data_IF_125361127320
#
_entry.id   IF_125361127320
#
_cell.length_a   1.000
_cell.length_b   1.000
_cell.length_c   1.000
_cell.angle_alpha   90.00
_cell.angle_beta   90.00
_cell.angle_gamma   90.00
#
_symmetry.space_group_name_H-M   'P 1'
#
loop_
_entity.id
_entity.type
_entity.pdbx_description
1 polymer ?
#
# COMPACT_ATOMS: atom_id res chain seq x y z
N UNK A 1 -23.43 -3.95 10.87
CA UNK A 1 -22.73 -5.34 9.71
C UNK A 1 -21.64 -5.38 9.65
N UNK A 2 -20.73 -6.70 10.34
CA UNK A 2 -19.01 -6.83 10.20
C UNK A 2 -18.52 -6.28 9.14
N UNK A 3 -17.54 -5.30 8.98
CA UNK A 3 -16.83 -5.62 7.63
C UNK A 3 -16.08 -6.31 7.74
N UNK A 4 -16.06 -7.82 6.94
CA UNK A 4 -15.57 -8.73 6.22
C UNK A 4 -14.55 -8.27 5.43
N UNK A 5 -13.30 -8.72 5.68
CA UNK A 5 -11.81 -8.61 5.04
C UNK A 5 -11.69 -8.24 3.78
N UNK A 6 -12.46 -6.78 3.40
CA UNK A 6 -12.25 -6.79 1.43
C UNK A 6 -11.85 -5.56 1.31
N UNK A 7 -11.44 -5.75 0.18
CA UNK A 7 -10.21 -5.34 -0.53
C UNK A 7 -10.65 -4.19 -1.56
N UNK A 8 -9.96 -3.08 -1.06
CA UNK A 8 -10.01 -1.73 -2.14
C UNK A 8 -9.29 -1.74 -2.93
N UNK A 9 -9.81 -1.37 -3.81
CA UNK A 9 -8.72 -1.09 -5.17
C UNK A 9 -8.55 0.82 -4.76
N UNK A 10 -7.43 0.89 -4.18
CA UNK A 10 -7.55 2.91 -4.50
C UNK A 10 -7.16 3.15 -6.16
N UNK A 11 -6.74 4.29 -6.59
CA UNK A 11 -5.50 4.62 -7.88
C UNK A 11 -4.68 5.41 -6.65
N UNK A 12 -3.46 5.18 -7.59
CA UNK A 12 -2.02 5.22 -6.85
C UNK A 12 -2.54 7.24 -7.10
N UNK A 13 -3.01 7.53 -8.35
CA UNK A 13 -3.32 9.52 -8.07
C UNK A 13 -3.77 10.00 -6.87
N UNK A 14 -5.17 8.95 -6.08
CA UNK A 14 -5.44 9.30 -4.57
C UNK A 14 -4.65 9.13 -3.96
N UNK A 15 -3.92 8.24 -3.64
CA UNK A 15 -2.91 7.84 -2.44
C UNK A 15 -2.05 9.02 -2.30
N UNK A 16 -1.58 9.34 -3.50
CA UNK A 16 -0.32 10.66 -3.71
C UNK A 16 -1.24 11.95 -3.53
N UNK A 17 -2.50 12.13 -3.46
CA UNK A 17 -2.61 13.26 -4.07
C UNK A 17 -2.88 14.27 -2.52
N UNK A 18 -2.95 15.49 -2.51
CA UNK A 18 -2.57 16.66 -2.19
C UNK A 18 -3.73 16.91 -1.07
N UNK A 19 -3.97 16.44 0.40
CA UNK A 19 -5.53 16.96 1.47
C UNK A 19 -5.34 15.97 2.53
N UNK A 20 -5.83 17.50 3.80
CA UNK A 20 -5.96 17.16 5.01
C UNK A 20 -7.10 16.44 5.38
N UNK A 21 -7.77 15.74 4.49
CA UNK A 21 -8.68 14.92 5.25
C UNK A 21 -8.64 14.18 6.83
N UNK A 22 -9.63 14.37 7.54
CA UNK A 22 -9.91 14.02 8.68
C UNK A 22 -10.73 12.61 8.88
N UNK A 23 -10.52 11.96 10.04
CA UNK A 23 -10.86 10.59 10.03
C UNK A 23 -11.89 10.11 9.73
N UNK A 24 -12.99 11.06 10.02
CA UNK A 24 -14.81 10.72 9.46
C UNK A 24 -14.54 10.93 7.57
N UNK A 25 -13.85 12.09 7.17
CA UNK A 25 -13.99 12.04 6.02
C UNK A 25 -13.40 11.17 4.90
N UNK A 26 -12.11 10.74 5.33
CA UNK A 26 -11.61 9.36 5.01
C UNK A 26 -12.02 8.29 4.65
N UNK A 27 -12.82 7.97 6.11
CA UNK A 27 -13.92 6.96 5.77
C UNK A 27 -15.00 7.05 4.85
N UNK A 28 -15.82 8.40 4.74
CA UNK A 28 -16.69 8.59 3.71
C UNK A 28 -15.72 7.73 2.18
N UNK A 29 -14.63 9.14 2.16
CA UNK A 29 -13.91 8.30 1.08
C UNK A 29 -13.56 7.17 0.59
N UNK A 30 -13.67 6.13 1.81
CA UNK A 30 -13.04 4.94 1.29
C UNK A 30 -14.57 4.11 1.00
N UNK A 31 -15.63 4.49 1.53
CA UNK A 31 -16.72 3.80 1.20
C UNK A 31 -17.43 4.17 -0.06
N UNK A 32 -16.87 5.82 -1.06
CA UNK A 32 -17.34 6.42 -2.26
C UNK A 32 -16.53 5.18 -3.18
N UNK A 33 -14.75 4.75 -3.11
CA UNK A 33 -14.07 4.27 -3.51
C UNK A 33 -14.22 2.31 -3.33
N UNK A 34 -15.40 1.96 -2.92
CA UNK A 34 -16.10 0.80 -2.43
C UNK A 34 -17.07 0.59 -3.30
N UNK A 35 -17.78 1.54 -3.44
CA UNK A 35 -19.11 1.84 -4.75
C UNK A 35 -18.54 1.97 -5.87
N UNK A 36 -17.55 2.45 -6.04
CA UNK A 36 -17.33 2.85 -7.20
C UNK A 36 -16.25 1.42 -7.75
N UNK A 37 -16.04 0.74 -7.07
CA UNK A 37 -15.52 -0.45 -7.26
C UNK A 37 -16.38 -1.17 -7.45
N UNK A 38 -17.49 -1.55 -6.78
CA UNK A 38 -18.65 -2.56 -7.17
C UNK A 38 -19.07 -2.21 -8.81
N UNK A 39 -19.55 -0.74 -8.85
CA UNK A 39 -19.62 -0.63 -10.17
C UNK A 39 -18.38 -0.93 -11.39
N UNK A 40 -17.59 -0.90 -11.20
CA UNK A 40 -16.29 -1.58 -12.03
C UNK A 40 -16.42 -3.09 -12.49
N UNK A 41 -16.90 -3.58 -11.30
CA UNK A 41 -17.09 -5.14 -11.40
C UNK A 41 -18.19 -5.59 -11.11
N UNK A 42 -19.30 -5.04 -11.74
CA UNK A 42 -20.81 -5.35 -12.33
C UNK A 42 -21.48 -5.44 -11.11
N UNK A 43 -21.45 -5.62 -9.94
CA UNK A 43 -21.84 -6.20 -8.88
C UNK A 43 -22.89 -5.15 -8.53
N UNK A 44 -24.02 -5.46 -7.73
CA UNK A 44 -25.04 -4.82 -7.26
C UNK A 44 -24.34 -4.37 -5.67
N UNK A 45 -25.14 -3.08 -5.47
CA UNK A 45 -24.65 -2.70 -4.10
C UNK A 45 -25.98 -3.08 -2.82
N UNK A 46 -25.89 -3.79 -1.91
CA UNK A 46 -26.79 -3.44 -1.07
C UNK A 46 -27.59 -2.39 -1.01
N UNK A 47 -28.97 -2.95 -1.03
CA UNK A 47 -30.11 -1.37 -0.47
C UNK A 47 -29.88 -0.24 0.37
N UNK A 48 -29.23 -1.09 1.04
CA UNK A 48 -28.44 0.58 1.77
C UNK A 48 -27.79 1.33 0.93
N UNK A 49 -26.92 1.05 0.41
CA UNK A 49 -26.10 1.70 -0.56
C UNK A 49 -26.61 2.35 -1.87
N UNK A 50 -26.76 3.27 -2.70
CA UNK A 50 -26.49 3.77 -3.99
C UNK A 50 -25.84 4.83 -4.67
N UNK A 51 -25.52 4.55 -5.71
CA UNK A 51 -24.89 4.60 -6.99
C UNK A 51 -25.59 5.37 -7.89
N UNK A 52 -25.75 6.37 -8.42
CA UNK A 52 -26.83 6.93 -9.61
C UNK A 52 -25.95 7.59 -10.31
N UNK A 53 -25.79 7.33 -11.50
CA UNK A 53 -25.07 8.24 -12.52
C UNK A 53 -26.15 9.56 -12.90
N UNK A 54 -26.14 10.34 -12.83
CA UNK A 54 -26.62 11.67 -13.76
C UNK A 54 -26.49 12.15 -14.78
N UNK A 55 -27.40 12.74 -15.53
CA UNK A 55 -27.28 12.91 -17.06
C UNK A 55 -26.10 14.25 -17.18
N UNK A 56 -25.10 14.61 -16.36
CA UNK A 56 -24.39 15.59 -16.17
C UNK A 56 -22.85 15.01 -15.72
N UNK A 57 -23.23 13.36 -15.74
CA UNK A 57 -22.06 12.83 -15.79
C UNK A 57 -21.79 12.76 -13.76
N UNK A 58 -22.29 13.71 -13.31
CA UNK A 58 -22.34 13.66 -11.94
C UNK A 58 -22.54 11.97 -10.79
N UNK A 59 -22.34 11.53 -9.84
CA UNK A 59 -22.86 10.77 -9.31
C UNK A 59 -23.64 10.92 -7.91
N UNK A 60 -24.57 10.70 -8.04
CA UNK A 60 -25.61 10.69 -6.51
C UNK A 60 -25.14 9.64 -5.30
N UNK A 61 -24.35 9.81 -4.74
CA UNK A 61 -24.02 8.76 -3.25
C UNK A 61 -25.02 8.86 -2.72
N UNK A 62 -25.28 7.62 -1.64
CA UNK A 62 -25.80 7.19 -0.74
C UNK A 62 -25.27 6.39 0.08
N UNK A 63 -24.80 6.56 1.40
CA UNK A 63 -24.51 6.02 2.88
C UNK A 63 -24.67 5.66 3.96
N UNK A 64 -25.20 4.44 4.40
CA UNK A 64 -25.60 4.21 5.40
C UNK A 64 -24.59 4.66 7.08
N UNK A 65 -25.11 5.56 7.85
CA UNK A 65 -24.27 6.15 9.00
C UNK A 65 -23.62 4.75 9.59
N UNK A 66 -23.91 3.52 9.97
CA UNK A 66 -23.67 2.26 10.77
C UNK A 66 -21.92 1.83 9.82
N UNK A 67 -21.85 2.43 8.36
CA UNK A 67 -20.78 1.99 7.94
C UNK A 67 -19.67 2.59 8.05
N UNK A 68 -19.83 4.01 8.30
CA UNK A 68 -18.66 5.08 8.93
C UNK A 68 -18.26 4.75 10.18
N UNK A 69 -18.55 4.27 11.10
CA UNK A 69 -18.48 3.88 12.53
C UNK A 69 -17.29 2.72 12.35
N UNK A 70 -17.05 2.70 13.57
CA UNK A 70 -15.38 1.74 14.23
C UNK A 70 -16.59 0.74 14.87
N UNK A 71 -17.61 0.99 15.78
CA UNK A 71 -18.58 -0.08 16.28
C UNK A 71 -20.00 0.56 16.40
N UNK A 72 -20.94 -0.38 16.78
CA UNK A 72 -22.57 0.17 16.17
C UNK A 72 -23.10 1.21 17.71
N UNK A 73 -22.31 1.37 18.29
CA UNK A 73 -22.60 1.98 19.47
C UNK A 73 -22.20 3.47 19.45
N UNK A 74 -21.36 4.00 18.55
CA UNK A 74 -20.60 5.41 18.12
C UNK A 74 -21.34 6.17 17.49
N UNK A 75 -22.20 6.88 18.32
CA UNK A 75 -23.62 8.08 18.02
C UNK A 75 -23.22 9.19 17.70
N UNK A 76 -21.91 9.30 17.16
CA UNK A 76 -20.97 10.87 16.55
C UNK A 76 -22.04 11.01 15.11
N UNK A 77 -23.18 11.50 14.97
CA UNK A 77 -24.36 12.25 14.20
C UNK A 77 -23.39 13.70 14.08
N UNK A 78 -23.39 14.25 14.42
CA UNK A 78 -22.38 15.58 14.62
C UNK A 78 -21.39 15.76 14.23
N UNK A 79 -20.70 14.51 14.19
CA UNK A 79 -19.15 14.41 13.62
C UNK A 79 -19.06 13.96 12.30
N UNK A 80 -20.26 13.06 12.01
CA UNK A 80 -20.58 13.35 10.15
C UNK A 80 -20.91 14.53 9.22
N UNK A 81 -21.88 15.36 10.05
CA UNK A 81 -22.03 16.68 9.51
C UNK A 81 -21.09 17.59 9.54
N UNK A 82 -20.16 17.25 10.41
CA UNK A 82 -18.94 18.15 10.74
C UNK A 82 -18.06 17.93 9.18
N UNK A 83 -17.99 16.61 9.02
CA UNK A 83 -17.30 15.86 7.59
C UNK A 83 -17.51 16.37 6.43
N UNK A 84 -18.99 16.21 6.60
CA UNK A 84 -19.63 16.05 5.08
C UNK A 84 -19.62 18.07 4.73
N UNK A 85 -19.72 18.95 5.88
CA UNK A 85 -19.27 20.24 5.61
C UNK A 85 -18.06 20.47 5.52
N UNK A 86 -16.98 20.10 5.78
CA UNK A 86 -15.94 20.32 5.96
C UNK A 86 -15.32 19.72 4.28
N UNK A 87 -15.91 18.46 3.95
CA UNK A 87 -15.71 18.25 2.58
C UNK A 87 -16.22 18.67 1.53
N UNK A 88 -17.50 19.35 2.03
CA UNK A 88 -18.11 20.11 0.71
C UNK A 88 -17.36 21.58 0.47
N UNK A 89 -16.92 22.49 1.78
CA UNK A 89 -15.80 23.08 1.71
C UNK A 89 -14.41 23.19 0.74
N UNK A 90 -14.01 21.77 0.50
CA UNK A 90 -12.93 21.39 0.57
C UNK A 90 -12.67 21.59 -1.20
N UNK A 91 -11.82 22.42 -1.99
CA UNK A 91 -11.53 22.36 -3.55
C UNK A 91 -10.45 21.92 -3.50
N UNK A 92 -10.01 21.55 -4.80
CA UNK A 92 -9.17 21.06 -5.40
C UNK A 92 -8.88 22.46 -6.49
N UNK A 93 -8.01 22.57 -7.15
CA UNK A 93 -7.46 23.49 -8.40
C UNK A 93 -6.95 22.01 -9.67
N UNK A 94 -7.95 22.11 -10.46
CA UNK A 94 -7.64 21.51 -12.15
C UNK A 94 -6.89 22.05 -12.46
N UNK A 95 -5.97 22.01 -13.74
CA UNK A 95 -5.78 23.20 -14.53
C UNK A 95 -4.83 22.04 -15.68
N UNK A 96 -5.35 22.38 -17.10
CA UNK A 96 -5.41 21.93 -17.86
C UNK A 96 -4.35 23.31 -19.39
N UNK A 97 -4.22 22.06 -20.08
CA UNK A 97 -3.61 23.67 -21.35
C UNK A 97 -4.73 24.81 -21.66
N UNK A 98 -6.07 24.61 -21.21
CA UNK A 98 -7.31 25.10 -22.26
C UNK A 98 -8.14 25.58 -20.74
N UNK A 99 -8.06 24.91 -19.49
CA UNK A 99 -8.92 24.80 -18.50
C UNK A 99 -8.28 24.98 -17.12
N UNK A 100 -9.05 26.07 -16.38
CA UNK A 100 -8.51 25.74 -15.03
C UNK A 100 -10.07 26.00 -14.18
N UNK A 101 -10.18 25.62 -13.33
CA UNK A 101 -11.51 25.52 -12.23
C UNK A 101 -11.30 24.72 -11.14
N UNK A 102 -12.07 25.26 -10.23
CA UNK A 102 -12.04 24.71 -8.85
C UNK A 102 -13.09 23.89 -8.99
N UNK A 103 -12.26 22.64 -8.23
CA UNK A 103 -13.65 21.19 -8.52
C UNK A 103 -13.79 20.83 -6.75
N UNK A 104 -15.13 20.54 -6.35
CA UNK A 104 -15.24 20.32 -4.80
C UNK A 104 -15.31 18.39 -4.83
N UNK A 105 -14.75 18.00 -3.99
CA UNK A 105 -15.27 16.21 -3.77
C UNK A 105 -16.46 16.21 -4.07
N UNK A 106 -17.46 16.53 -3.03
CA UNK A 106 -18.13 16.78 -2.76
C UNK A 106 -19.46 17.87 -2.58
N UNK A 107 -20.96 17.46 -3.44
CA UNK A 107 -21.45 18.23 -3.94
C UNK A 107 -23.12 18.13 -2.70
N UNK A 108 -24.01 19.32 -2.62
CA UNK A 108 -25.14 18.96 -1.78
C UNK A 108 -25.41 17.99 -0.62
N UNK A 109 -24.31 18.14 0.27
CA UNK A 109 -24.63 16.79 1.09
C UNK A 109 -25.76 17.06 2.35
N UNK A 110 -26.45 15.92 2.34
CA UNK A 110 -27.32 16.01 3.23
C UNK A 110 -27.61 14.81 4.13
N UNK A 111 -27.95 14.83 5.61
CA UNK A 111 -27.76 13.94 6.97
C UNK A 111 -29.10 13.58 6.83
N UNK A 112 -30.11 12.15 6.85
CA UNK A 112 -31.93 11.76 6.90
C UNK A 112 -31.06 11.21 8.57
N UNK A 113 -31.22 11.75 9.46
CA UNK A 113 -31.18 11.37 10.43
C UNK A 113 -31.97 10.39 11.35
N UNK A 114 -33.40 10.25 10.64
CA UNK A 114 -34.85 9.11 10.79
C UNK A 114 -34.33 7.72 9.94
N UNK A 115 -33.81 8.00 9.20
CA UNK A 115 -33.52 6.84 8.18
C UNK A 115 -31.75 6.22 7.87
N UNK A 116 -30.94 7.28 9.03
CA UNK A 116 -29.69 6.64 9.05
C UNK A 116 -28.50 6.31 7.97
N UNK A 117 -28.94 7.39 7.19
CA UNK A 117 -28.01 7.70 5.84
C UNK A 117 -27.29 9.25 5.50
N UNK A 118 -26.21 9.13 4.75
CA UNK A 118 -25.89 10.36 4.51
C UNK A 118 -26.22 10.10 2.74
N UNK A 119 -26.43 11.53 2.09
CA UNK A 119 -26.70 11.60 0.73
C UNK A 119 -25.63 12.77 0.36
N UNK A 120 -24.91 12.45 -0.67
CA UNK A 120 -24.33 13.91 -1.51
C UNK A 120 -24.24 13.15 -3.12
N UNK A 121 -23.73 14.37 -3.93
CA UNK A 121 -23.38 14.62 -5.69
C UNK A 121 -21.94 14.59 -5.39
N UNK A 122 -21.23 13.39 -6.32
CA UNK A 122 -19.62 14.01 -6.75
C UNK A 122 -19.54 14.31 -7.99
N UNK A 123 -18.92 15.42 -8.40
CA UNK A 123 -18.16 16.52 -9.31
C UNK A 123 -17.54 15.28 -10.24
N UNK A 124 -17.87 15.12 -11.74
CA UNK A 124 -17.63 14.20 -12.74
C UNK A 124 -16.21 14.20 -12.91
N UNK A 125 -15.23 15.30 -12.19
CA UNK A 125 -13.96 15.52 -12.60
C UNK A 125 -13.35 14.25 -11.00
N UNK A 126 -13.99 14.51 -10.06
CA UNK A 126 -13.48 13.17 -8.81
C UNK A 126 -13.66 12.36 -9.19
N UNK A 127 -14.36 11.61 -9.91
CA UNK A 127 -14.93 10.40 -10.85
C UNK A 127 -14.11 9.90 -11.66
N UNK A 128 -13.53 10.61 -12.19
CA UNK A 128 -12.15 10.57 -13.63
C UNK A 128 -11.34 9.97 -12.58
N UNK A 129 -10.85 10.81 -11.67
CA UNK A 129 -10.10 10.84 -10.93
C UNK A 129 -9.97 9.11 -10.15
N UNK A 130 -11.02 8.87 -9.45
CA UNK A 130 -11.43 7.48 -8.91
C UNK A 130 -11.14 6.71 -9.94
N UNK A 131 -11.63 6.48 -10.84
CA UNK A 131 -11.19 5.41 -11.67
C UNK A 131 -10.12 5.13 -12.74
N UNK A 132 -9.33 6.49 -12.34
CA UNK A 132 -7.81 6.12 -13.37
C UNK A 132 -7.09 5.48 -12.50
N UNK A 133 -6.28 4.26 -13.12
CA UNK A 133 -5.75 3.37 -12.59
C UNK A 133 -4.31 3.30 -13.24
N UNK A 134 -4.19 4.61 -14.52
CA UNK A 134 -3.28 4.42 -15.27
C UNK A 134 -1.85 5.07 -14.74
N UNK A 135 -1.65 5.34 -13.40
CA UNK A 135 -0.64 5.09 -12.23
C UNK A 135 -0.24 4.52 -11.53
N UNK A 136 -0.94 3.21 -11.58
CA UNK A 136 -1.39 2.01 -10.90
C UNK A 136 -2.13 2.18 -9.90
N UNK A 137 -2.60 1.25 -8.85
CA UNK A 137 -3.16 1.16 -7.41
C UNK A 137 -2.71 1.04 -6.37
N UNK A 138 -3.37 0.78 -5.30
CA UNK A 138 -3.05 0.37 -3.33
C UNK A 138 -4.30 -0.46 -3.39
N UNK A 139 -4.05 -1.69 -2.90
CA UNK A 139 -5.10 -2.54 -2.49
C UNK A 139 -4.92 -2.53 -0.88
N UNK A 140 -6.30 -2.11 -0.58
CA UNK A 140 -6.37 -1.83 0.71
C UNK A 140 -7.26 -2.32 1.57
N UNK A 141 -7.23 -3.08 3.00
CA UNK A 141 -8.42 -4.10 3.66
C UNK A 141 -9.24 -2.84 4.46
N UNK A 142 -10.37 -2.57 3.72
CA UNK A 142 -11.28 -1.90 4.14
C UNK A 142 -11.53 -2.12 5.70
N UNK A 143 -11.86 -2.73 6.47
CA UNK A 143 -12.06 -3.09 8.02
C UNK A 143 -10.63 -2.58 8.43
N UNK A 144 -9.68 -2.91 8.15
CA UNK A 144 -7.92 -2.02 8.68
C UNK A 144 -8.00 -0.62 8.59
N UNK A 145 -8.71 -0.04 7.24
CA UNK A 145 -8.83 1.13 7.13
C UNK A 145 -9.53 2.32 7.88
N UNK A 146 -10.82 1.47 7.78
CA UNK A 146 -11.68 2.15 8.94
C UNK A 146 -11.36 1.46 10.30
N UNK A 147 -10.63 1.00 11.01
CA UNK A 147 -9.89 0.71 12.38
C UNK A 147 -9.17 2.18 12.84
N UNK A 148 -8.38 2.47 11.64
CA UNK A 148 -7.77 3.84 12.54
C UNK A 148 -8.26 4.61 12.79
N UNK A 149 -7.32 5.18 13.57
CA UNK A 149 -7.97 6.77 14.69
C UNK A 149 -6.94 7.60 14.07
N UNK A 150 -5.86 7.53 13.48
CA UNK A 150 -5.33 8.93 12.97
C UNK A 150 -5.57 9.09 11.50
N UNK A 151 -5.48 10.30 10.84
CA UNK A 151 -5.39 10.24 9.74
C UNK A 151 -3.71 10.00 9.00
N UNK A 152 -2.54 10.00 9.73
CA UNK A 152 -1.41 9.64 9.28
C UNK A 152 -1.29 8.21 9.44
N UNK A 153 -2.18 7.46 10.34
CA UNK A 153 -2.09 6.27 9.98
C UNK A 153 -2.70 5.57 8.72
N UNK A 154 -3.55 5.66 8.78
CA UNK A 154 -4.68 5.98 7.67
C UNK A 154 -3.69 6.06 6.09
N UNK A 155 -2.86 7.29 6.17
CA UNK A 155 -2.12 7.48 5.05
C UNK A 155 -1.19 6.50 4.82
N UNK A 156 -0.34 6.61 5.87
CA UNK A 156 0.78 5.30 5.53
C UNK A 156 0.61 4.26 5.38
N UNK A 157 -1.07 3.79 5.73
CA UNK A 157 -0.83 2.26 5.58
C UNK A 157 -1.71 2.82 4.12
N UNK A 158 -2.13 3.55 3.29
CA UNK A 158 -1.91 3.63 1.86
C UNK A 158 -1.12 3.77 1.16
N UNK A 159 0.14 4.29 1.58
CA UNK A 159 1.73 3.94 1.09
C UNK A 159 1.98 2.65 1.21
N UNK A 160 1.65 1.71 1.73
CA UNK A 160 2.42 0.14 2.54
C UNK A 160 1.91 -0.30 2.26
N UNK A 161 0.61 -0.47 2.52
CA UNK A 161 -0.23 -1.62 2.09
C UNK A 161 0.35 -2.55 1.05
N UNK A 162 0.51 -4.11 0.91
CA UNK A 162 0.91 -4.49 -0.23
C UNK A 162 2.30 -4.00 -0.89
N UNK A 163 2.87 -2.95 -0.47
CA UNK A 163 4.41 -2.93 -0.81
C UNK A 163 5.44 -3.54 -0.71
N UNK A 164 6.20 -4.22 -1.38
CA UNK A 164 7.63 -5.24 -1.10
C UNK A 164 8.55 -4.49 -1.38
N UNK A 165 8.72 -3.81 -1.74
CA UNK A 165 9.89 -2.55 -2.21
C UNK A 165 10.25 -1.11 -1.09
N UNK A 166 11.54 -0.82 -1.28
CA UNK A 166 11.67 0.45 -0.32
C UNK A 166 10.55 1.69 -0.88
N UNK A 167 10.10 2.68 -0.29
CA UNK A 167 9.56 3.82 -0.89
C UNK A 167 10.39 4.94 -0.09
N UNK A 168 11.20 5.95 -0.89
CA UNK A 168 11.11 6.89 -0.88
C UNK A 168 10.98 8.52 -0.81
N UNK A 169 10.59 8.99 0.35
CA UNK A 169 9.70 10.73 -0.35
C UNK A 169 10.83 11.15 0.48
N UNK A 170 11.11 12.81 0.02
CA UNK A 170 11.77 14.14 1.19
C UNK A 170 10.60 14.36 1.71
N UNK A 171 11.08 15.07 2.73
CA UNK A 171 10.39 15.58 3.94
C UNK A 171 9.55 16.41 3.90
N UNK A 172 9.80 17.18 2.50
CA UNK A 172 8.67 18.58 1.66
C UNK A 172 7.71 17.70 1.03
N UNK A 173 8.59 16.56 0.42
CA UNK A 173 7.45 16.20 -0.71
C UNK A 173 5.90 15.66 0.47
N UNK A 174 6.45 14.68 1.77
CA UNK A 174 5.24 14.30 2.29
C UNK A 174 4.80 15.46 3.25
N UNK A 175 5.24 16.36 3.54
CA UNK A 175 4.54 17.53 3.94
C UNK A 175 3.32 18.19 3.11
N UNK A 176 3.43 18.19 2.33
CA UNK A 176 3.07 18.53 1.04
C UNK A 176 1.40 17.60 0.18
N UNK A 177 2.57 16.36 0.53
CA UNK A 177 1.01 15.51 0.69
C UNK A 177 0.09 15.51 1.17
N UNK A 178 0.57 15.34 2.57
CA UNK A 178 -0.66 15.75 3.92
C UNK A 178 -0.88 17.75 4.32
N UNK A 179 -0.45 18.55 3.46
CA UNK A 179 -1.11 19.52 3.52
C UNK A 179 -0.46 19.80 4.93
N UNK A 180 1.30 19.96 5.39
CA UNK A 180 1.35 20.21 6.28
C UNK A 180 2.32 21.16 6.52
N UNK A 181 3.01 21.81 5.22
CA UNK A 181 4.11 22.33 4.70
C UNK A 181 4.48 23.44 5.88
N UNK A 182 3.21 23.97 6.51
CA UNK A 182 3.64 24.90 7.26
C UNK A 182 3.59 24.95 8.90
N UNK A 183 3.66 23.23 9.11
CA UNK A 183 4.11 22.53 10.20
C UNK A 183 4.66 21.96 10.85
N UNK A 184 5.46 21.62 12.06
CA UNK A 184 6.53 21.04 12.37
C UNK A 184 7.52 21.43 11.60
N UNK A 185 8.06 22.82 11.71
CA UNK A 185 9.64 23.03 11.64
C UNK A 185 10.31 22.61 11.74
N UNK A 186 10.66 22.08 12.81
CA UNK A 186 11.79 21.20 12.80
C UNK A 186 11.42 19.80 12.79
N UNK A 187 12.34 18.92 12.05
CA UNK A 187 12.30 17.66 11.04
C UNK A 187 12.23 16.75 12.22
N UNK A 188 12.95 16.66 13.35
CA UNK A 188 12.48 15.54 14.20
C UNK A 188 11.29 15.30 15.15
N UNK A 189 10.52 16.71 15.07
CA UNK A 189 9.19 16.93 15.32
C UNK A 189 8.49 16.17 14.34
N UNK A 190 8.13 16.42 13.31
CA UNK A 190 7.46 15.83 11.98
C UNK A 190 7.42 14.49 12.05
N UNK A 191 9.11 14.06 12.36
CA UNK A 191 8.97 12.36 12.17
C UNK A 191 8.51 12.06 13.64
N UNK A 192 8.40 12.37 14.62
CA UNK A 192 7.91 12.36 15.91
C UNK A 192 6.50 12.16 16.30
N UNK A 193 5.66 13.02 15.42
CA UNK A 193 4.52 13.04 15.71
C UNK A 193 3.26 12.69 14.45
N UNK A 194 4.23 12.67 13.09
CA UNK A 194 4.08 12.01 11.93
C UNK A 194 4.15 10.96 11.44
N UNK A 195 5.15 10.34 11.80
CA UNK A 195 5.71 9.06 11.30
C UNK A 195 6.07 8.07 12.04
N UNK A 196 6.46 8.70 13.45
CA UNK A 196 6.25 7.81 14.44
C UNK A 196 5.09 7.58 15.15
N UNK A 197 3.97 8.14 15.12
CA UNK A 197 2.79 8.30 15.64
C UNK A 197 1.79 7.09 14.83
N UNK A 198 2.03 7.65 12.96
CA UNK A 198 1.42 6.57 12.01
C UNK A 198 2.45 5.32 12.27
N UNK A 199 3.41 5.30 12.50
CA UNK A 199 4.21 3.33 12.45
C UNK A 199 3.30 2.99 14.31
N UNK A 200 2.90 3.70 15.41
CA UNK A 200 3.23 2.67 16.15
C UNK A 200 1.45 2.51 15.90
N UNK A 201 0.80 3.31 15.20
CA UNK A 201 -0.81 2.69 15.17
C UNK A 201 -0.85 1.69 14.17
N UNK A 202 0.29 1.77 12.99
CA UNK A 202 0.28 0.49 11.92
C UNK A 202 0.54 -0.25 12.69
N UNK A 203 1.54 -0.77 13.45
CA UNK A 203 2.41 -1.84 14.28
C UNK A 203 1.22 -3.05 15.27
N UNK A 204 0.27 -1.73 15.55
CA UNK A 204 -0.86 -2.25 16.58
C UNK A 204 -1.87 -2.90 16.06
N UNK A 205 -2.53 -2.76 14.33
CA UNK A 205 -3.65 -3.03 14.06
C UNK A 205 -3.56 -3.28 12.88
N UNK A 206 -2.07 -3.27 11.53
CA UNK A 206 -2.82 -3.82 10.59
C UNK A 206 -1.07 -4.68 10.35
N UNK A 207 -1.71 -5.44 9.19
CA UNK A 207 -1.00 -6.37 8.64
C UNK A 207 0.33 -5.57 7.44
N UNK A 208 0.55 -4.74 7.56
CA UNK A 208 1.43 -3.69 7.10
C UNK A 208 1.69 -2.73 7.97
N UNK A 209 2.90 -2.60 8.10
CA UNK A 209 3.68 -1.61 8.83
C UNK A 209 4.95 -1.71 7.63
N UNK A 210 5.58 -0.35 8.65
CA UNK A 210 6.97 -0.19 7.90
C UNK A 210 8.02 0.27 9.24
N UNK A 211 9.51 -0.56 9.01
CA UNK A 211 10.77 0.25 9.17
C UNK A 211 11.08 1.87 8.35
N UNK A 212 11.68 2.55 8.96
CA UNK A 212 12.30 3.53 8.12
C UNK A 212 14.02 4.30 8.70
N UNK A 213 14.20 4.66 7.55
CA UNK A 213 15.94 4.90 7.79
C UNK A 213 15.84 6.29 7.02
N UNK A 214 16.42 7.29 8.04
CA UNK A 214 16.66 9.04 7.57
C UNK A 214 18.09 8.75 7.14
N UNK A 215 17.46 9.90 5.38
CA UNK A 215 17.91 10.05 4.44
C UNK A 215 18.94 11.31 4.55
N UNK A 216 20.05 11.50 5.06
CA UNK A 216 20.73 13.06 5.12
C UNK A 216 21.32 13.42 3.97
N UNK A 217 21.39 15.09 3.96
CA UNK A 217 22.04 16.00 2.90
C UNK A 217 23.09 16.46 4.13
N UNK A 218 24.10 16.50 4.26
CA UNK A 218 24.79 16.79 5.10
C UNK A 218 24.63 16.70 6.45
N UNK A 219 24.38 18.01 7.45
CA UNK A 219 23.48 17.35 8.80
C UNK A 219 22.07 16.82 8.73
N UNK A 220 21.78 17.61 7.49
CA UNK A 220 20.04 17.83 7.30
C UNK A 220 19.26 16.36 6.75
N UNK A 221 18.37 15.76 7.68
CA UNK A 221 17.59 15.25 6.89
C UNK A 221 16.50 15.98 6.19
N UNK A 222 16.60 14.74 5.19
CA UNK A 222 16.44 15.51 3.61
C UNK A 222 15.18 14.43 3.02
N UNK A 223 15.45 13.16 3.26
CA UNK A 223 14.27 12.74 3.34
C UNK A 223 14.15 11.00 3.80
N UNK A 224 13.34 10.27 3.94
CA UNK A 224 13.11 8.63 4.73
C UNK A 224 12.80 7.87 3.57
N UNK A 225 13.59 6.74 3.76
CA UNK A 225 13.32 5.58 3.17
C UNK A 225 12.74 4.84 4.03
N UNK A 226 11.39 4.53 3.70
CA UNK A 226 10.34 3.69 4.35
C UNK A 226 10.67 2.14 3.87
N UNK A 227 10.97 0.97 4.38
CA UNK A 227 10.99 -0.16 4.43
C UNK A 227 9.73 -1.05 4.66
N UNK A 228 8.97 -1.37 3.92
CA UNK A 228 7.48 -2.24 3.81
C UNK A 228 7.64 -3.32 5.12
N UNK A 229 6.63 -3.52 6.30
CA UNK A 229 6.89 -4.83 6.77
C UNK A 229 5.02 -5.82 6.67
N UNK A 230 5.56 -6.61 6.49
CA UNK A 230 4.11 -7.47 6.43
C UNK A 230 3.85 -8.29 7.75
N UNK A 231 2.99 -8.24 8.20
CA UNK A 231 2.64 -8.59 9.67
C UNK A 231 1.59 -9.45 9.75
N UNK A 232 1.62 -10.88 9.56
CA UNK A 232 0.90 -12.42 9.82
C UNK A 232 -0.10 -12.12 10.44
N UNK A 233 0.55 -11.52 11.47
CA UNK A 233 -0.72 -12.41 12.89
C UNK A 233 -1.94 -11.00 12.85
N UNK A 234 -1.81 -10.33 12.07
CA UNK A 234 -2.79 -9.15 12.30
C UNK A 234 -4.06 -9.86 10.71
N UNK A 235 -3.47 -10.71 10.06
CA UNK A 235 -4.26 -11.02 8.99
C UNK A 235 -5.42 -12.38 9.81
N UNK A 236 -6.57 -12.95 9.02
CA UNK A 236 -7.28 -13.68 9.45
C UNK A 236 -6.94 -14.61 8.79
N UNK A 237 -7.21 -15.78 9.75
CA UNK A 237 -6.48 -17.56 9.74
C UNK A 237 -7.11 -17.82 7.82
N UNK A 238 -8.28 -17.33 7.43
CA UNK A 238 -8.36 -17.65 5.96
C UNK A 238 -7.45 -16.71 5.28
N UNK A 239 -6.90 -15.49 5.12
CA UNK A 239 -5.66 -15.07 4.65
C UNK A 239 -4.69 -15.75 4.81
N UNK A 240 -4.02 -16.11 6.34
CA UNK A 240 -3.03 -16.87 6.72
C UNK A 240 -2.40 -18.01 5.68
N UNK A 241 -4.02 -19.13 5.80
CA UNK A 241 -3.96 -20.26 5.01
C UNK A 241 -3.57 -20.04 3.44
N UNK A 242 -4.58 -18.99 2.88
CA UNK A 242 -3.97 -18.75 1.77
C UNK A 242 -2.96 -18.37 1.55
N UNK A 243 -2.26 -17.50 2.12
CA UNK A 243 -0.96 -16.87 2.13
C UNK A 243 -0.04 -18.29 1.96
N UNK A 244 -0.37 -19.22 2.88
CA UNK A 244 0.60 -20.80 2.82
C UNK A 244 -0.02 -21.45 1.94
N UNK A 245 -0.97 -21.67 1.15
CA UNK A 245 -1.66 -22.19 0.00
C UNK A 245 -0.40 -21.70 -1.66
N UNK A 246 -0.46 -19.82 -1.35
CA UNK A 246 0.15 -19.49 -2.39
C UNK A 246 1.89 -19.68 -1.94
N UNK A 247 2.57 -19.55 -0.72
CA UNK A 247 3.68 -20.06 -0.79
C UNK A 247 3.51 -21.64 -1.21
N UNK A 248 3.12 -22.92 -0.79
CA UNK A 248 3.11 -23.53 -1.36
C UNK A 248 2.98 -24.03 -3.12
N UNK A 249 1.99 -22.86 -3.67
CA UNK A 249 2.58 -22.64 -5.08
C UNK A 249 3.41 -22.40 -5.43
N UNK A 250 3.88 -21.07 -4.70
CA UNK A 250 5.46 -20.60 -5.06
C UNK A 250 6.94 -21.74 -5.40
N UNK A 251 6.23 -23.07 -5.27
CA UNK A 251 7.07 -24.27 -5.55
C UNK A 251 7.37 -24.04 -7.04
N UNK A 252 6.46 -23.75 -7.81
CA UNK A 252 6.99 -23.42 -9.24
C UNK A 252 8.49 -22.68 -9.87
N UNK A 253 9.49 -21.65 -8.48
CA UNK A 253 10.17 -21.33 -8.53
C UNK A 253 11.60 -21.45 -8.44
N UNK A 254 11.07 -23.24 -8.10
CA UNK A 254 12.31 -24.14 -8.19
C UNK A 254 12.06 -25.16 -8.81
N UNK A 255 12.54 -24.93 -10.25
CA UNK A 255 12.50 -25.69 -11.62
C UNK A 255 12.76 -27.03 -10.99
N UNK A 256 12.29 -28.32 -11.60
CA UNK A 256 12.05 -29.47 -10.88
C UNK A 256 13.57 -30.15 -10.75
N UNK A 257 14.41 -30.27 -11.91
CA UNK A 257 16.07 -29.90 -11.85
C UNK A 257 16.89 -29.71 -10.72
N UNK A 258 16.46 -28.49 -10.35
CA UNK A 258 17.09 -27.55 -9.40
C UNK A 258 16.81 -28.31 -8.12
N UNK A 259 15.64 -28.39 -7.56
CA UNK A 259 14.76 -29.26 -6.35
C UNK A 259 15.55 -30.21 -6.17
N UNK A 260 16.08 -31.38 -7.66
CA UNK A 260 16.36 -32.73 -7.28
C UNK A 260 17.87 -32.35 -7.42
N UNK A 261 18.39 -31.61 -7.60
CA UNK A 261 19.61 -31.55 -7.42
C UNK A 261 19.88 -30.88 -5.68
N UNK A 262 19.32 -30.03 -5.53
CA UNK A 262 19.18 -29.59 -3.98
C UNK A 262 19.31 -30.71 -3.19
N UNK A 263 17.92 -31.49 -3.29
CA UNK A 263 17.58 -32.70 -2.13
C UNK A 263 18.78 -34.14 -2.24
N UNK A 264 18.99 -34.07 -3.94
CA UNK A 264 19.94 -35.30 -3.86
C UNK A 264 20.98 -35.19 -3.77
N UNK A 265 21.92 -33.91 -3.47
CA UNK A 265 23.26 -33.54 -3.93
C UNK A 265 23.60 -32.61 -2.30
N UNK A 266 22.22 -32.27 -1.97
CA UNK A 266 22.67 -31.56 -0.30
C UNK A 266 21.65 -31.75 0.80
N UNK A 267 21.16 -32.82 0.80
CA UNK A 267 19.77 -33.64 1.42
C UNK A 267 18.66 -32.48 1.99
N UNK A 268 18.66 -31.37 0.83
CA UNK A 268 17.60 -30.31 1.44
C UNK A 268 15.98 -31.01 1.72
N UNK A 269 15.60 -31.11 2.75
CA UNK A 269 14.30 -31.39 2.46
C UNK A 269 12.99 -30.23 1.92
N UNK A 270 11.99 -30.96 1.89
CA UNK A 270 10.83 -29.63 1.08
C UNK A 270 10.82 -28.68 2.26
N UNK A 271 10.73 -28.77 3.66
CA UNK A 271 10.38 -27.70 4.53
C UNK A 271 11.16 -26.55 4.61
N UNK A 272 12.65 -27.18 4.34
CA UNK A 272 14.15 -26.43 4.28
C UNK A 272 13.58 -25.81 2.85
N UNK A 273 13.83 -26.10 1.93
CA UNK A 273 13.16 -25.53 0.51
C UNK A 273 12.25 -24.29 0.80
N UNK A 274 11.25 -24.95 1.57
CA UNK A 274 9.74 -24.08 1.32
C UNK A 274 10.46 -22.77 2.20
N UNK A 275 11.21 -22.87 3.42
CA UNK A 275 11.44 -22.01 4.25
C UNK A 275 12.49 -20.52 3.78
N UNK A 276 12.80 -20.94 2.79
CA UNK A 276 13.86 -20.17 1.59
C UNK A 276 13.17 -19.56 0.44
N UNK A 277 11.98 -20.24 0.13
CA UNK A 277 11.34 -19.86 -1.14
C UNK A 277 11.26 -18.71 -1.73
N UNK A 278 11.56 -17.24 -0.71
CA UNK A 278 11.37 -16.09 -0.84
C UNK A 278 13.24 -15.59 -2.12
N UNK A 279 13.45 -16.28 -1.73
CA UNK A 279 15.47 -16.66 -2.01
C UNK A 279 15.37 -17.18 -3.40
N UNK A 280 14.51 -18.44 -3.52
CA UNK A 280 14.78 -18.89 -4.85
C UNK A 280 13.89 -18.28 -5.49
N UNK A 281 12.38 -17.59 -4.70
CA UNK A 281 11.84 -16.67 -6.11
C UNK A 281 12.86 -15.17 -6.89
N UNK A 282 13.27 -15.18 -6.17
CA UNK A 282 14.54 -14.40 -6.30
C UNK A 282 15.44 -14.38 -7.48
N UNK A 283 16.27 -15.49 -7.33
CA UNK A 283 17.11 -16.22 -7.68
C UNK A 283 16.24 -16.81 -9.54
N UNK A 284 15.50 -17.42 -9.48
CA UNK A 284 14.31 -17.45 -10.58
C UNK A 284 14.45 -16.13 -11.39
N UNK A 285 14.03 -15.03 -11.01
CA UNK A 285 13.73 -13.95 -12.03
C UNK A 285 14.80 -13.62 -12.12
N UNK A 286 15.93 -13.84 -12.04
CA UNK A 286 17.27 -12.93 -11.87
C UNK A 286 18.61 -13.67 -12.38
N UNK A 287 18.34 -15.28 -12.67
CA UNK A 287 18.82 -15.90 -13.68
C UNK A 287 18.28 -16.91 -14.15
N UNK A 288 19.10 -17.95 -15.14
CA UNK A 288 19.09 -18.30 -16.06
C UNK A 288 19.00 -20.09 -14.92
N UNK A 289 17.90 -20.89 -15.44
CA UNK A 289 18.17 -22.12 -14.60
C UNK A 289 19.74 -23.03 -14.55
N UNK A 290 20.16 -22.77 -15.86
CA UNK A 290 21.68 -23.62 -16.07
C UNK A 290 22.57 -22.28 -15.35
N UNK A 291 22.75 -21.29 -15.31
CA UNK A 291 23.29 -20.70 -14.70
C UNK A 291 23.40 -20.71 -13.03
N UNK A 292 21.96 -21.23 -12.51
CA UNK A 292 21.78 -21.54 -11.27
C UNK A 292 22.49 -23.13 -11.17
N UNK A 293 22.28 -23.87 -11.89
CA UNK A 293 22.82 -25.73 -11.81
C UNK A 293 24.17 -25.30 -12.04
N UNK A 294 24.78 -24.52 -12.63
CA UNK A 294 26.25 -24.59 -12.72
C UNK A 294 26.71 -23.76 -11.45
N UNK A 295 25.83 -22.75 -10.82
CA UNK A 295 26.56 -22.21 -9.42
C UNK A 295 26.27 -23.44 -8.65
N UNK A 296 25.53 -23.93 -8.35
CA UNK A 296 24.63 -25.16 -7.43
C UNK A 296 25.90 -26.09 -7.66
N UNK A 297 26.65 -26.51 -8.86
CA UNK A 297 27.56 -27.50 -9.05
C UNK A 297 29.09 -27.23 -8.23
N UNK A 298 29.09 -25.52 -8.52
CA UNK A 298 30.43 -25.47 -7.84
C UNK A 298 30.33 -25.02 -6.36
N UNK A 299 29.64 -25.35 -5.68
CA UNK A 299 29.07 -25.07 -4.14
C UNK A 299 29.41 -26.43 -3.74
N UNK A 300 29.22 -27.62 -4.80
CA UNK A 300 28.83 -28.91 -4.37
C UNK A 300 30.39 -29.44 -3.12
N UNK A 301 31.62 -29.62 -3.71
CA UNK A 301 33.17 -29.96 -3.01
C UNK A 301 33.28 -28.76 -1.76
N UNK A 302 32.86 -27.49 -2.19
CA UNK A 302 33.46 -26.50 -1.03
C UNK A 302 32.47 -26.45 0.11
N UNK A 303 31.53 -27.23 0.31
CA UNK A 303 30.21 -27.30 1.00
C UNK A 303 30.21 -28.27 1.57
N UNK A 304 31.14 -29.58 1.70
CA UNK A 304 31.62 -30.48 2.54
C UNK A 304 32.60 -30.14 3.60
N UNK A 305 32.97 -29.09 3.45
CA UNK A 305 34.35 -28.76 4.66
C UNK A 305 33.21 -27.42 5.65
N UNK A 306 32.17 -26.94 5.24
CA UNK A 306 31.36 -26.30 5.98
C UNK A 306 30.54 -27.13 7.30
N UNK A 307 30.80 -26.43 8.42
CA UNK A 307 29.84 -27.07 9.62
C UNK A 307 28.10 -27.33 9.47
N UNK A 308 27.92 -26.53 8.89
CA UNK A 308 26.65 -26.38 8.40
C UNK A 308 26.45 -25.98 7.14
N UNK A 309 26.47 -27.46 5.98
CA UNK A 309 26.72 -27.70 5.06
C UNK A 309 25.56 -26.81 4.26
N UNK A 310 24.38 -27.40 4.94
CA UNK A 310 23.12 -26.25 4.01
C UNK A 310 23.27 -25.21 4.45
N UNK A 311 23.81 -24.31 5.47
CA UNK A 311 23.89 -23.15 5.89
C UNK A 311 24.21 -22.34 5.10
N UNK A 312 25.40 -22.91 4.64
CA UNK A 312 26.83 -22.36 3.67
C UNK A 312 25.97 -22.57 2.56
N UNK A 313 25.31 -23.28 1.37
CA UNK A 313 24.60 -23.24 0.37
C UNK A 313 23.82 -21.71 0.64
N UNK A 314 22.93 -21.86 1.17
CA UNK A 314 22.06 -20.79 0.99
C UNK A 314 22.27 -19.28 1.53
N UNK A 315 23.58 -19.26 2.13
CA UNK A 315 24.23 -18.17 2.40
C UNK A 315 25.49 -17.70 1.33
N UNK A 316 25.64 -18.81 0.20
CA UNK A 316 26.41 -18.67 -1.17
C UNK A 316 25.08 -18.13 -2.29
N UNK A 317 24.55 -18.18 -1.90
CA UNK A 317 23.29 -18.36 -2.92
C UNK A 317 22.61 -16.39 -2.85
N UNK A 318 22.20 -16.57 -1.62
CA UNK A 318 22.21 -15.42 -1.00
C UNK A 318 23.45 -13.68 -1.35
N UNK A 319 24.23 -14.26 -1.15
CA UNK A 319 25.62 -13.69 -1.76
C UNK A 319 25.88 -13.41 -3.36
N UNK A 320 25.56 -14.35 -4.12
CA UNK A 320 25.33 -14.97 -5.55
C UNK A 320 24.43 -13.50 -6.16
N UNK A 321 22.77 -13.57 -5.23
CA UNK A 321 21.97 -12.47 -5.63
C UNK A 321 22.06 -11.45 -5.22
N UNK A 322 23.16 -10.82 -4.38
CA UNK A 322 23.40 -9.54 -4.26
C UNK A 322 24.50 -9.14 -5.08
N UNK A 323 25.50 -9.82 -5.56
CA UNK A 323 26.33 -9.48 -6.40
C UNK A 323 25.86 -9.43 -7.70
N UNK A 324 24.27 -9.84 -8.32
CA UNK A 324 23.69 -9.91 -9.07
C UNK A 324 23.07 -8.78 -9.36
N UNK A 325 22.44 -7.99 -8.28
CA UNK A 325 21.63 -6.63 -8.01
C UNK A 325 22.57 -5.31 -7.89
N UNK A 326 23.80 -5.42 -7.37
CA UNK A 326 24.97 -4.54 -7.13
C UNK A 326 25.28 -4.17 -8.76
N UNK A 327 25.60 -5.31 -9.52
CA UNK A 327 26.45 -5.48 -10.91
C UNK A 327 25.09 -4.85 -11.94
N UNK A 328 23.43 -5.37 -10.99
CA UNK A 328 22.80 -3.80 -12.51
C UNK A 328 22.17 -3.17 -12.18
N UNK A 329 23.21 -2.13 -10.63
CA UNK A 329 22.40 -0.97 -10.14
C UNK A 329 23.75 -0.26 -9.72
N UNK A 330 24.28 -0.40 -10.43
CA UNK A 330 26.04 0.40 -9.89
C UNK A 330 26.54 0.42 -11.58
N UNK A 331 26.36 -0.43 -12.54
CA UNK A 331 26.96 0.24 -13.66
C UNK A 331 25.68 0.53 -14.62
N UNK A 332 24.60 1.32 -14.19
CA UNK A 332 23.97 2.21 -14.31
C UNK A 332 24.45 3.53 -14.14
N UNK A 333 25.15 3.44 -13.43
CA UNK A 333 25.78 5.07 -12.62
C UNK A 333 27.31 5.73 -13.75
N UNK A 334 27.34 5.44 -14.59
CA UNK A 334 28.54 5.62 -15.90
C UNK A 334 28.47 6.34 -16.79
N UNK A 335 26.79 6.00 -17.30
CA UNK A 335 26.49 6.88 -18.64
C UNK A 335 25.13 7.53 -18.30
N UNK A 336 25.27 8.90 -17.87
CA UNK A 336 24.47 10.25 -18.40
C UNK A 336 24.69 10.80 -17.22
N UNK A 337 25.03 12.07 -17.84
CA UNK A 337 25.62 13.50 -17.09
C UNK A 337 23.63 13.89 -16.95
N UNK A 338 24.23 14.91 -16.08
CA UNK A 338 23.81 16.55 -15.91
C UNK A 338 22.01 16.53 -15.63
N UNK A 339 21.47 17.03 -14.83
CA UNK A 339 20.07 17.40 -14.43
C UNK A 339 19.69 18.19 -15.50
N UNK A 340 18.23 18.39 -16.25
CA UNK A 340 17.79 19.34 -16.68
C UNK A 340 16.69 19.91 -15.34
N UNK A 341 16.84 20.95 -15.10
CA UNK A 341 15.62 21.73 -14.43
C UNK A 341 14.82 21.24 -15.17
N UNK A 342 12.97 21.23 -14.72
CA UNK A 342 11.61 21.96 -14.66
C UNK A 342 11.16 21.61 -13.51
#
# INVERSE_FOLDING_TARGET
>A
MIIKEKELIQSYILTTAKYDYKVFEKRIFYRIIEQFQFLIEGKELNKKYSLIKKDDDSYKIKIPYNSLLKSTDDKNHQQFKNALKSLESKSFEYEDDDLWELVRLIEKPKAYKRNEYVEFELNPRVVEVLINFAKGFRKLRLDIALSFETTYAMRFYELISEQKKPINYSIDNLKKMFLIENKYQDTNNFIKRVVDSAKKELDEKSPYTFHYEKIKTGKKITSIRFIPIYQPQFDSENIQRKNLNKQMSNRWFIPKNIEDYLKHNFDFTDKELNNNLNLFESLYNNLSEEVLLDFLTDLREPSTYADNRKGFIIGALKKKFEQIFENKFLNTRTTHGQPADM
#
